data_IF_282817448585
#
_entry.id   IF_282817448585
#
_cell.length_a   1.000
_cell.length_b   1.000
_cell.length_c   1.000
_cell.angle_alpha   90.00
_cell.angle_beta   90.00
_cell.angle_gamma   90.00
#
_symmetry.space_group_name_H-M   'P 1'
#
loop_
_entity.id
_entity.type
_entity.pdbx_description
1 polymer ?
#
# COMPACT_ATOMS: atom_id res chain seq x y z
N UNK A 1 27.70 -35.93 5.47
CA UNK A 1 27.46 -34.59 6.26
C UNK A 1 28.14 -34.16 7.90
N UNK A 2 28.92 -33.06 7.71
CA UNK A 2 29.09 -32.83 9.31
C UNK A 2 28.10 -32.90 10.52
N UNK A 3 28.04 -33.25 11.70
CA UNK A 3 26.72 -32.24 11.97
C UNK A 3 27.42 -31.04 12.49
N UNK A 4 26.33 -29.97 11.47
CA UNK A 4 26.95 -28.81 11.86
C UNK A 4 25.83 -28.37 13.11
N UNK A 5 26.64 -28.14 14.09
CA UNK A 5 26.15 -27.86 15.57
C UNK A 5 25.48 -26.61 15.72
N UNK A 6 25.70 -25.13 15.42
CA UNK A 6 25.38 -24.12 14.98
C UNK A 6 25.18 -23.53 13.90
N UNK A 7 23.59 -22.93 13.83
CA UNK A 7 23.56 -21.56 12.62
C UNK A 7 22.87 -20.37 12.92
N UNK A 8 23.43 -19.70 12.37
CA UNK A 8 23.29 -18.03 12.39
C UNK A 8 22.74 -17.40 11.36
N UNK A 9 21.74 -16.50 11.51
CA UNK A 9 21.55 -15.64 10.55
C UNK A 9 20.48 -16.19 9.22
N UNK A 10 19.78 -17.33 9.45
CA UNK A 10 19.53 -18.57 8.69
C UNK A 10 17.85 -17.85 8.22
N UNK A 11 17.27 -17.03 9.58
CA UNK A 11 16.31 -15.94 9.00
C UNK A 11 16.72 -14.68 8.26
N UNK A 12 17.47 -14.14 8.29
CA UNK A 12 18.10 -13.56 7.23
C UNK A 12 17.40 -13.54 6.03
N UNK A 13 16.39 -12.92 5.10
CA UNK A 13 16.43 -12.81 3.63
C UNK A 13 17.36 -12.93 2.68
N UNK A 14 18.07 -13.49 2.17
CA UNK A 14 18.80 -13.75 0.74
C UNK A 14 19.18 -12.50 -0.25
N UNK A 15 17.80 -11.65 -0.47
CA UNK A 15 18.06 -10.19 -0.86
C UNK A 15 18.07 -9.30 -0.15
N UNK A 16 18.01 -9.24 0.93
CA UNK A 16 18.78 -8.03 1.90
C UNK A 16 19.50 -8.73 2.19
N UNK A 17 20.28 -9.83 2.77
CA UNK A 17 21.84 -9.82 2.42
C UNK A 17 22.38 -9.69 1.69
N UNK A 18 22.19 -9.57 0.84
CA UNK A 18 22.62 -9.63 -0.68
C UNK A 18 23.04 -7.82 -1.46
N UNK A 19 22.23 -7.67 -0.69
CA UNK A 19 22.05 -5.94 -0.70
C UNK A 19 23.59 -4.94 0.28
N UNK A 20 23.51 -5.41 1.48
CA UNK A 20 24.44 -5.94 2.49
C UNK A 20 25.85 -6.01 2.22
N UNK A 21 25.80 -6.72 1.44
CA UNK A 21 27.34 -7.44 1.33
C UNK A 21 27.77 -7.27 0.47
N UNK A 22 27.01 -6.59 -0.80
CA UNK A 22 27.40 -5.83 -1.81
C UNK A 22 27.57 -4.49 -1.79
N UNK A 23 26.86 -4.02 -0.80
CA UNK A 23 27.13 -2.41 -0.38
C UNK A 23 26.40 -1.46 -1.34
N UNK A 24 24.96 -2.26 -1.71
CA UNK A 24 24.08 -1.45 -2.75
C UNK A 24 23.69 -0.47 -1.99
N UNK A 25 23.94 1.09 -2.58
CA UNK A 25 22.78 1.69 -2.05
C UNK A 25 21.78 2.27 -2.72
N UNK A 26 20.22 2.00 -1.47
CA UNK A 26 19.13 1.78 -2.61
C UNK A 26 18.71 3.46 -2.34
N UNK A 27 18.12 3.59 -3.71
CA UNK A 27 17.08 4.82 -4.18
C UNK A 27 18.28 6.27 -3.85
N UNK A 28 19.23 6.10 -4.02
CA UNK A 28 19.91 7.07 -4.21
C UNK A 28 19.56 8.32 -6.04
N UNK A 29 19.53 9.44 -5.51
CA UNK A 29 18.84 9.90 -6.49
C UNK A 29 17.58 10.06 -7.19
N UNK A 30 17.00 9.11 -6.88
CA UNK A 30 15.55 7.92 -7.26
C UNK A 30 14.60 9.44 -7.28
N UNK A 31 13.61 9.78 -8.57
CA UNK A 31 13.12 10.44 -8.75
C UNK A 31 11.40 9.79 -9.41
N UNK A 32 10.85 8.53 -8.49
CA UNK A 32 10.28 7.92 -9.43
C UNK A 32 8.77 8.48 -10.82
N UNK A 33 8.75 7.95 -11.49
CA UNK A 33 7.36 7.81 -12.04
C UNK A 33 6.37 7.25 -11.29
N UNK A 34 5.50 8.00 -10.88
CA UNK A 34 4.11 7.46 -9.93
C UNK A 34 3.03 7.40 -10.60
N UNK A 35 2.01 6.06 -10.65
CA UNK A 35 0.89 6.02 -11.47
C UNK A 35 0.17 6.07 -10.31
N UNK A 36 -1.37 6.71 -9.57
CA UNK A 36 -1.92 5.82 -9.03
C UNK A 36 -3.44 5.88 -9.88
N UNK A 37 -4.07 4.47 -9.10
CA UNK A 37 -5.13 4.10 -9.58
C UNK A 37 -6.19 3.76 -8.49
N UNK A 38 -7.25 3.42 -9.03
CA UNK A 38 -8.52 3.17 -8.08
C UNK A 38 -9.62 2.51 -8.75
N UNK A 39 -10.42 1.55 -7.99
CA UNK A 39 -11.19 0.90 -9.02
C UNK A 39 -12.72 0.95 -8.20
N UNK A 40 -13.89 0.92 -9.26
CA UNK A 40 -14.90 1.21 -8.60
C UNK A 40 -15.67 -0.27 -9.28
N UNK A 41 -17.08 -0.98 -8.40
CA UNK A 41 -17.03 -2.05 -8.78
C UNK A 41 -18.72 -2.42 -8.76
N UNK A 42 -19.34 -3.35 -9.44
CA UNK A 42 -20.86 -3.42 -9.09
C UNK A 42 -20.77 -4.08 -7.50
N UNK A 43 -21.75 -3.43 -6.41
CA UNK A 43 -21.99 -4.00 -5.11
C UNK A 43 -23.15 -3.40 -4.93
N UNK A 44 -24.54 -4.23 -4.59
CA UNK A 44 -25.23 -3.73 -3.70
C UNK A 44 -25.34 -3.37 -2.18
N UNK A 45 -24.53 -2.88 -1.99
CA UNK A 45 -24.22 -2.12 -0.65
C UNK A 45 -23.28 -2.85 0.14
N UNK A 46 -22.99 -4.61 0.13
CA UNK A 46 -22.06 -5.14 0.38
C UNK A 46 -20.84 -5.29 -0.04
N UNK A 47 -19.88 -6.07 1.12
CA UNK A 47 -18.11 -5.80 0.55
C UNK A 47 -18.17 -6.24 -0.57
N UNK A 48 -17.54 -6.29 -2.12
CA UNK A 48 -17.72 -6.59 -3.17
C UNK A 48 -16.52 -8.04 -2.98
N UNK A 49 -17.02 -8.61 -3.75
CA UNK A 49 -16.62 -10.20 -4.40
C UNK A 49 -16.25 -10.34 -5.67
N UNK A 50 -14.63 -10.74 -5.93
CA UNK A 50 -14.44 -10.46 -7.38
C UNK A 50 -15.13 -11.70 -8.17
N UNK A 51 -15.71 -13.08 -7.30
CA UNK A 51 -16.04 -14.16 -7.93
C UNK A 51 -17.57 -13.68 -8.50
N UNK A 52 -18.04 -12.68 -8.02
CA UNK A 52 -19.54 -12.15 -8.51
C UNK A 52 -19.53 -10.78 -8.80
N UNK A 53 -18.91 -9.79 -8.66
CA UNK A 53 -18.98 -8.26 -8.99
C UNK A 53 -17.70 -8.26 -9.64
N UNK A 54 -18.44 -7.41 -10.86
CA UNK A 54 -17.41 -6.73 -12.30
C UNK A 54 -16.69 -5.16 -11.10
N UNK A 55 -15.39 -5.22 -12.14
CA UNK A 55 -15.08 -3.75 -12.12
C UNK A 55 -15.69 -2.69 -12.95
N UNK A 56 -16.14 -1.72 -12.67
CA UNK A 56 -16.99 -0.67 -13.72
C UNK A 56 -15.94 0.25 -13.78
N UNK A 57 -15.59 0.84 -13.64
CA UNK A 57 -14.07 1.64 -13.85
C UNK A 57 -12.94 1.59 -13.31
N UNK A 58 -11.60 2.13 -13.84
CA UNK A 58 -10.78 1.94 -13.35
C UNK A 58 -10.34 3.62 -13.20
N UNK A 59 -9.42 4.30 -12.69
CA UNK A 59 -9.35 5.88 -12.76
C UNK A 59 -7.57 5.67 -12.75
N UNK A 60 -7.03 6.67 -13.13
CA UNK A 60 -5.42 6.60 -13.20
C UNK A 60 -4.80 8.32 -12.85
N UNK A 61 -4.53 8.14 -12.21
CA UNK A 61 -3.67 9.97 -11.74
C UNK A 61 -2.20 9.56 -12.18
N UNK A 62 -1.82 10.98 -12.56
CA UNK A 62 0.08 10.87 -12.02
C UNK A 62 -0.04 12.44 -12.85
N UNK A 63 1.15 12.83 -12.69
CA UNK A 63 1.35 14.42 -12.71
C UNK A 63 0.48 15.05 -14.56
N UNK A 64 1.19 13.84 -15.39
CA UNK A 64 0.98 14.02 -16.83
C UNK A 64 -0.07 12.99 -17.32
N UNK A 65 -0.88 12.24 -16.60
CA UNK A 65 -2.34 11.41 -16.63
C UNK A 65 -3.02 12.23 -15.63
N UNK A 66 -4.41 12.49 -16.51
CA UNK A 66 -5.76 11.66 -15.96
C UNK A 66 -6.20 11.12 -16.65
N UNK A 67 -6.82 9.71 -16.14
CA UNK A 67 -7.77 8.84 -16.92
C UNK A 67 -8.69 8.22 -16.57
N UNK A 68 -9.86 8.09 -16.61
CA UNK A 68 -10.75 7.33 -16.13
C UNK A 68 -11.61 5.89 -17.22
N UNK A 69 -11.36 5.02 -16.81
CA UNK A 69 -11.71 4.43 -17.99
C UNK A 69 -13.00 3.61 -17.91
N UNK A 70 -13.92 3.38 -18.34
CA UNK A 70 -15.67 2.91 -17.50
C UNK A 70 -16.18 2.51 -18.51
N UNK A 71 -16.87 1.07 -18.28
CA UNK A 71 -17.59 0.25 -18.72
C UNK A 71 -18.84 0.34 -19.58
N UNK A 72 -19.52 1.83 -19.54
CA UNK A 72 -20.41 2.49 -19.75
C UNK A 72 -20.47 3.38 -20.49
N UNK A 73 -21.38 3.81 -22.27
CA UNK A 73 -21.17 4.54 -22.76
C UNK A 73 -22.32 5.58 -22.04
N UNK A 74 -22.00 7.02 -22.75
CA UNK A 74 -23.02 7.96 -21.95
C UNK A 74 -22.06 9.49 -22.88
N UNK A 75 -22.63 10.60 -22.86
CA UNK A 75 -22.41 11.82 -22.70
C UNK A 75 -21.32 12.44 -21.90
N UNK A 76 -19.96 12.45 -22.75
CA UNK A 76 -19.01 12.75 -21.37
C UNK A 76 -18.80 14.15 -21.69
N UNK A 77 -18.50 14.84 -20.47
CA UNK A 77 -18.03 16.44 -20.17
C UNK A 77 -16.39 16.29 -20.31
N UNK A 78 -15.52 15.09 -20.07
CA UNK A 78 -14.58 15.10 -20.29
C UNK A 78 -13.58 14.39 -21.11
N UNK A 79 -12.48 14.98 -21.51
CA UNK A 79 -12.04 14.34 -22.51
C UNK A 79 -10.80 13.07 -21.68
N UNK A 80 -10.99 12.58 -20.35
CA UNK A 80 -10.07 11.91 -19.59
C UNK A 80 -10.86 10.72 -19.48
N UNK A 81 -12.17 10.43 -19.98
CA UNK A 81 -13.42 9.79 -19.46
C UNK A 81 -13.07 8.93 -20.70
N UNK A 82 -12.63 7.64 -20.77
CA UNK A 82 -12.85 6.79 -22.56
C UNK A 82 -14.28 5.33 -21.32
N UNK A 83 -15.27 5.27 -22.73
CA UNK A 83 -15.64 4.15 -22.61
C UNK A 83 -14.97 2.81 -23.07
N UNK A 84 -15.42 1.60 -22.68
CA UNK A 84 -15.39 0.34 -22.54
C UNK A 84 -16.38 -0.40 -22.90
N UNK A 85 -16.74 -1.15 -23.83
CA UNK A 85 -17.70 -2.02 -24.25
C UNK A 85 -17.90 -3.34 -23.41
N UNK A 86 -16.83 -3.42 -22.77
CA UNK A 86 -16.79 -4.65 -21.26
C UNK A 86 -15.50 -4.77 -19.85
N UNK A 87 -16.08 -5.23 -19.04
CA UNK A 87 -14.81 -5.27 -17.87
C UNK A 87 -13.70 -6.10 -18.64
N UNK A 88 -13.86 -7.03 -19.55
CA UNK A 88 -12.22 -7.70 -20.48
C UNK A 88 -11.63 -6.50 -21.19
N UNK A 89 -12.49 -5.49 -21.65
CA UNK A 89 -11.38 -4.45 -22.48
C UNK A 89 -11.19 -3.31 -21.21
N UNK A 90 -11.86 -3.62 -20.28
CA UNK A 90 -11.42 -2.71 -19.45
C UNK A 90 -10.47 -3.29 -18.70
N UNK A 91 -9.88 -4.35 -18.28
CA UNK A 91 -8.54 -5.13 -17.95
C UNK A 91 -7.85 -5.28 -19.03
N UNK A 92 -8.07 -4.93 -20.36
CA UNK A 92 -7.06 -5.04 -21.52
C UNK A 92 -6.25 -3.12 -20.90
N UNK A 93 -7.32 -2.40 -21.61
CA UNK A 93 -6.72 -1.10 -21.25
C UNK A 93 -5.85 -0.85 -19.84
N UNK A 94 -6.43 -1.58 -18.45
CA UNK A 94 -5.39 -1.04 -17.40
C UNK A 94 -3.65 -1.71 -17.72
N UNK A 95 -3.72 -2.54 -18.40
CA UNK A 95 -2.55 -3.67 -18.70
C UNK A 95 -1.54 -2.21 -19.70
N UNK A 96 -2.61 -1.97 -20.67
CA UNK A 96 -2.12 -1.09 -22.07
C UNK A 96 -2.11 0.28 -21.06
N UNK A 97 -2.44 0.74 -20.43
CA UNK A 97 -2.16 2.20 -19.82
C UNK A 97 -0.95 2.06 -18.78
N UNK A 98 -0.76 1.09 -18.27
CA UNK A 98 0.63 0.86 -17.45
C UNK A 98 1.72 0.48 -18.43
N UNK A 99 1.21 -0.01 -19.34
CA UNK A 99 2.96 -0.45 -20.69
C UNK A 99 2.90 0.82 -20.99
N UNK A 100 2.05 1.95 -21.52
CA UNK A 100 2.24 2.55 -21.74
C UNK A 100 3.09 3.84 -21.03
N UNK A 101 2.71 3.91 -19.80
CA UNK A 101 3.02 5.03 -18.81
C UNK A 101 4.26 4.93 -18.15
N UNK A 102 4.47 3.13 -17.94
CA UNK A 102 5.97 2.50 -17.65
C UNK A 102 6.09 3.53 -16.51
N UNK A 103 5.48 3.05 -15.40
CA UNK A 103 5.70 3.04 -13.89
C UNK A 103 7.04 3.11 -12.78
N UNK A 104 7.36 3.53 -12.25
CA UNK A 104 8.25 3.08 -11.48
C UNK A 104 7.11 2.57 -9.99
N UNK A 105 6.37 3.30 -9.75
CA UNK A 105 5.67 3.15 -8.37
C UNK A 105 4.54 3.30 -8.92
N UNK A 106 3.92 1.91 -8.99
CA UNK A 106 2.47 1.90 -8.86
C UNK A 106 1.77 2.13 -7.42
N UNK A 107 0.32 3.11 -7.10
CA UNK A 107 0.21 3.14 -5.96
C UNK A 107 -1.54 3.27 -6.02
N UNK A 108 -2.37 2.87 -4.99
CA UNK A 108 -3.75 2.48 -4.38
C UNK A 108 -3.57 3.19 -3.33
N UNK A 109 -4.88 2.95 -2.83
CA UNK A 109 -5.41 2.94 -0.97
C UNK A 109 -5.82 2.07 -0.71
N UNK A 110 -5.17 1.31 0.27
CA UNK A 110 -5.61 -0.28 0.62
C UNK A 110 -5.59 -1.18 -0.47
N UNK A 111 -5.18 -1.16 -1.66
CA UNK A 111 -5.22 -1.81 -2.63
C UNK A 111 -4.61 -3.00 -2.49
N UNK A 112 -3.47 -3.07 -1.63
CA UNK A 112 -3.35 -4.31 -1.36
C UNK A 112 -4.19 -5.57 -1.27
N UNK A 113 -4.71 -5.08 -0.07
CA UNK A 113 -6.45 -6.13 0.54
C UNK A 113 -7.61 -6.01 -0.94
N UNK A 114 -7.70 -4.68 -1.59
CA UNK A 114 -8.88 -4.78 -2.47
C UNK A 114 -8.30 -4.95 -4.12
N UNK A 115 -7.79 -3.23 -4.71
CA UNK A 115 -7.65 -2.88 -6.34
C UNK A 115 -6.92 -4.23 -6.92
N UNK A 116 -5.90 -4.42 -6.26
CA UNK A 116 -5.06 -5.42 -6.93
C UNK A 116 -5.10 -6.81 -6.96
N UNK A 117 -5.80 -7.10 -5.99
CA UNK A 117 -6.43 -8.59 -5.48
C UNK A 117 -7.36 -8.58 -6.64
N UNK A 118 -8.66 -7.40 -6.52
CA UNK A 118 -9.62 -7.90 -7.63
C UNK A 118 -9.58 -7.75 -8.96
N UNK A 119 -8.20 -7.08 -9.31
CA UNK A 119 -8.11 -6.79 -10.29
C UNK A 119 -7.21 -7.97 -10.88
N UNK A 120 -6.43 -8.56 -10.19
CA UNK A 120 -6.42 -10.17 -10.26
C UNK A 120 -6.80 -11.44 -10.51
N UNK A 121 -7.89 -11.55 -9.49
CA UNK A 121 -9.37 -12.33 -9.47
C UNK A 121 -10.02 -11.87 -11.49
N UNK A 122 -10.70 -10.54 -11.35
CA UNK A 122 -11.17 -10.82 -12.44
C UNK A 122 -10.32 -10.70 -13.53
N UNK A 123 -9.61 -10.17 -13.89
CA UNK A 123 -8.60 -11.13 -14.69
C UNK A 123 -8.50 -12.17 -15.07
N UNK A 124 -8.32 -12.98 -14.31
CA UNK A 124 -8.31 -14.61 -13.97
C UNK A 124 -9.55 -15.33 -14.36
N UNK A 125 -10.63 -14.47 -13.82
CA UNK A 125 -11.91 -15.08 -14.12
C UNK A 125 -12.45 -14.52 -15.61
N UNK A 126 -11.68 -13.47 -16.39
CA UNK A 126 -11.79 -13.25 -17.77
C UNK A 126 -10.93 -13.69 -18.77
N UNK A 127 -10.02 -14.69 -18.30
CA UNK A 127 -9.42 -15.67 -18.99
C UNK A 127 -7.79 -14.67 -19.80
N UNK A 128 -7.90 -13.31 -18.76
CA UNK A 128 -6.83 -12.52 -19.33
C UNK A 128 -5.40 -12.66 -18.41
N UNK A 129 -4.31 -12.93 -18.64
CA UNK A 129 -2.82 -12.60 -18.49
C UNK A 129 -2.58 -10.94 -18.81
N UNK A 130 -2.75 -10.81 -17.47
CA UNK A 130 -1.96 -9.06 -17.83
C UNK A 130 -0.06 -8.93 -17.77
N UNK A 131 -0.15 -8.74 -18.74
CA UNK A 131 1.39 -8.82 -19.32
C UNK A 131 1.59 -7.57 -18.95
N UNK A 132 2.41 -7.24 -18.00
CA UNK A 132 3.02 -5.84 -17.75
C UNK A 132 4.33 -5.52 -17.71
N UNK A 133 5.05 -4.37 -18.22
CA UNK A 133 6.40 -4.21 -18.82
C UNK A 133 7.12 -4.12 -17.26
N UNK A 134 8.15 -4.30 -16.88
CA UNK A 134 9.13 -4.16 -18.31
C UNK A 134 9.51 -6.47 -18.82
N UNK A 135 9.01 -6.98 -18.21
CA UNK A 135 8.85 -8.21 -17.98
C UNK A 135 8.16 -8.65 -19.04
N UNK A 136 6.76 -8.41 -19.38
CA UNK A 136 5.35 -9.13 -20.00
C UNK A 136 5.18 -10.14 -19.09
N UNK A 137 5.55 -9.62 -17.71
CA UNK A 137 4.91 -10.94 -16.43
C UNK A 137 3.60 -10.74 -16.11
N UNK A 138 2.67 -11.58 -15.46
CA UNK A 138 1.10 -11.49 -14.99
C UNK A 138 1.87 -10.95 -13.28
N UNK A 139 1.10 -10.30 -12.74
CA UNK A 139 0.85 -10.39 -11.81
C UNK A 139 1.38 -11.16 -10.24
N UNK A 140 1.82 -11.46 -9.11
CA UNK A 140 1.83 -12.57 -8.52
C UNK A 140 1.57 -12.41 -7.30
N UNK A 141 0.93 -13.00 -6.35
CA UNK A 141 1.05 -13.02 -5.18
C UNK A 141 2.12 -13.43 -4.58
N UNK A 142 2.15 -12.63 -3.47
CA UNK A 142 3.38 -12.72 -2.69
C UNK A 142 3.03 -13.87 -1.46
N UNK A 143 3.87 -14.50 -0.55
CA UNK A 143 3.55 -15.50 0.45
C UNK A 143 3.14 -14.61 1.67
N UNK A 144 1.75 -14.50 2.46
CA UNK A 144 1.64 -14.08 3.38
C UNK A 144 0.78 -14.96 3.96
N UNK A 145 0.06 -14.24 5.09
CA UNK A 145 -1.30 -14.95 6.24
C UNK A 145 -2.47 -14.63 5.30
N UNK A 146 -3.34 -15.75 5.47
CA UNK A 146 -4.44 -15.95 4.94
C UNK A 146 -5.34 -15.06 4.16
N UNK A 147 -5.11 -13.38 4.81
CA UNK A 147 -5.83 -12.56 4.00
C UNK A 147 -4.85 -11.24 3.96
N UNK A 148 -3.65 -11.43 3.61
CA UNK A 148 -2.41 -10.24 3.64
C UNK A 148 -2.07 -11.04 2.02
N UNK A 149 -2.19 -11.00 0.55
CA UNK A 149 -1.27 -11.46 0.18
C UNK A 149 -0.82 -9.99 -0.70
N UNK A 150 -0.51 -9.48 -0.35
CA UNK A 150 0.45 -8.50 -1.33
C UNK A 150 0.51 -8.80 -2.98
N UNK A 151 -0.02 -7.99 -3.98
CA UNK A 151 0.16 -8.53 -5.33
C UNK A 151 1.81 -7.82 -5.59
N UNK A 152 2.51 -8.73 -6.30
CA UNK A 152 3.69 -7.52 -6.89
C UNK A 152 3.76 -7.85 -8.26
N UNK A 153 3.92 -6.72 -8.80
CA UNK A 153 4.15 -6.85 -10.43
C UNK A 153 5.60 -6.55 -10.46
N UNK A 154 6.54 -7.43 -11.16
CA UNK A 154 8.07 -7.82 -11.55
C UNK A 154 8.10 -6.42 -12.51
N UNK A 155 9.45 -5.31 -12.04
CA UNK A 155 9.82 -4.36 -12.46
C UNK A 155 9.57 -3.05 -11.91
N UNK A 156 8.09 -3.09 -11.25
CA UNK A 156 7.06 -2.16 -11.00
C UNK A 156 7.08 -2.05 -9.27
N UNK A 157 7.69 -1.03 -8.65
CA UNK A 157 6.98 -0.84 -6.86
C UNK A 157 5.59 -0.84 -6.95
N UNK A 158 5.17 -1.93 -6.06
CA UNK A 158 3.70 -1.35 -5.98
C UNK A 158 3.88 -0.84 -4.31
N UNK A 159 3.21 -0.09 -4.13
CA UNK A 159 3.12 0.97 -3.08
C UNK A 159 1.81 1.27 -2.66
N UNK A 160 0.76 0.38 -1.44
CA UNK A 160 -0.30 0.60 -0.62
C UNK A 160 -0.03 1.41 0.35
N UNK A 161 -0.54 2.86 -0.12
CA UNK A 161 -0.53 4.46 0.65
C UNK A 161 -1.26 4.25 2.36
N UNK A 162 -2.94 3.27 2.16
CA UNK A 162 -3.34 3.09 4.01
C UNK A 162 -2.44 2.06 4.62
N UNK A 163 -1.77 1.25 4.11
CA UNK A 163 -0.94 0.38 4.74
C UNK A 163 0.12 1.31 5.40
N UNK A 164 1.02 1.66 4.63
CA UNK A 164 1.77 2.42 4.97
C UNK A 164 1.63 3.44 6.25
N UNK A 165 0.63 4.42 5.42
CA UNK A 165 0.30 5.16 6.99
C UNK A 165 -0.59 4.46 8.08
N UNK A 166 -1.36 3.48 8.00
CA UNK A 166 -1.94 2.48 9.29
C UNK A 166 -0.61 1.91 9.89
N UNK A 167 0.28 2.01 9.54
CA UNK A 167 1.36 1.27 10.01
C UNK A 167 2.58 1.85 11.04
N UNK A 168 2.88 2.86 10.03
CA UNK A 168 4.00 4.04 10.44
C UNK A 168 3.58 5.35 11.44
N UNK A 169 2.70 5.56 10.27
CA UNK A 169 1.63 7.32 10.88
C UNK A 169 0.89 7.56 11.81
N UNK A 170 -0.56 6.42 11.46
CA UNK A 170 -1.53 6.43 12.35
C UNK A 170 -1.94 6.91 13.51
N UNK A 171 -0.25 6.50 14.37
CA UNK A 171 -0.69 6.81 15.60
C UNK A 171 -0.10 8.62 15.99
N UNK A 172 0.87 9.19 14.81
CA UNK A 172 0.31 10.78 14.89
C UNK A 172 -0.45 11.78 14.08
N UNK A 173 -1.44 10.54 13.80
CA UNK A 173 -2.59 11.54 13.31
C UNK A 173 -3.88 11.72 14.22
N UNK A 174 -4.63 12.77 14.01
CA UNK A 174 -5.70 13.17 14.94
C UNK A 174 -7.02 12.39 14.68
N UNK A 175 -7.02 12.19 13.10
CA UNK A 175 -8.41 11.58 12.81
C UNK A 175 -8.30 10.42 13.68
N UNK A 176 -9.33 10.13 13.53
CA UNK A 176 -10.29 8.80 14.63
C UNK A 176 -10.36 7.56 13.57
N UNK A 177 -10.55 8.10 11.92
CA UNK A 177 -10.73 7.26 10.79
C UNK A 177 -9.23 7.22 9.71
N UNK A 178 -9.26 5.98 9.11
CA UNK A 178 -8.07 6.08 8.49
C UNK A 178 -8.71 6.28 6.53
N UNK A 179 -9.93 6.56 6.60
CA UNK A 179 -10.38 6.64 5.08
C UNK A 179 -9.68 7.62 4.63
N UNK A 180 -10.07 7.67 2.96
CA UNK A 180 -8.93 8.25 2.25
C UNK A 180 -9.14 9.83 2.23
N UNK A 181 -10.67 10.37 2.74
CA UNK A 181 -10.93 11.44 2.93
C UNK A 181 -10.48 11.97 4.21
N UNK A 182 -10.60 11.40 5.45
CA UNK A 182 -10.18 11.68 6.69
C UNK A 182 -8.75 12.16 6.37
N UNK A 183 -7.83 10.74 6.16
CA UNK A 183 -6.29 11.26 5.67
C UNK A 183 -5.86 11.85 4.82
N UNK A 184 -6.53 12.75 3.67
CA UNK A 184 -6.75 13.41 2.79
C UNK A 184 -6.58 15.07 3.50
N UNK A 185 -7.52 14.96 3.96
CA UNK A 185 -7.91 16.04 5.02
C UNK A 185 -7.20 16.63 5.59
N UNK A 186 -6.48 15.69 6.68
CA UNK A 186 -5.05 15.93 7.61
C UNK A 186 -4.22 16.05 7.21
N UNK A 187 -3.91 15.48 5.94
CA UNK A 187 -2.76 15.41 5.65
C UNK A 187 -2.02 16.06 4.79
N UNK A 188 -3.32 16.78 3.99
CA UNK A 188 -3.39 17.47 2.73
C UNK A 188 -3.89 18.52 2.51
N UNK A 189 -4.99 19.21 3.52
CA UNK A 189 -6.05 19.85 3.32
C UNK A 189 -6.91 19.72 2.66
N UNK A 190 -7.11 19.03 1.80
CA UNK A 190 -7.83 18.68 1.12
C UNK A 190 -9.12 18.04 1.52
N UNK A 191 -9.99 18.22 1.60
CA UNK A 191 -11.83 18.20 1.61
C UNK A 191 -11.94 16.94 0.39
N UNK A 192 -12.83 16.03 0.08
CA UNK A 192 -13.52 15.43 -0.74
C UNK A 192 -14.55 16.41 -0.92
N UNK A 193 -14.94 16.58 -2.19
CA UNK A 193 -16.08 17.05 -3.13
C UNK A 193 -17.52 16.78 -2.47
N UNK A 194 -17.79 17.25 -2.15
CA UNK A 194 -19.34 16.55 -1.52
C UNK A 194 -19.95 16.37 -3.18
N UNK A 195 -20.04 15.15 -3.51
CA UNK A 195 -20.92 15.07 -4.96
C UNK A 195 -22.02 15.10 -4.64
N UNK A 196 -22.75 15.07 -3.57
CA UNK A 196 -24.31 14.74 -3.14
C UNK A 196 -24.66 13.10 -3.15
N UNK A 197 -24.07 12.85 -4.46
CA UNK A 197 -24.74 10.87 -4.35
C UNK A 197 -23.48 10.13 -4.19
N UNK A 198 -23.82 9.20 -4.23
CA UNK A 198 -22.63 8.20 -3.86
C UNK A 198 -22.30 6.81 -4.86
N UNK A 199 -21.35 6.67 -5.19
CA UNK A 199 -20.75 6.38 -6.21
C UNK A 199 -21.89 5.01 -6.58
N UNK A 200 -22.43 3.95 -5.45
CA UNK A 200 -22.98 3.01 -6.15
C UNK A 200 -24.32 3.74 -6.74
N UNK A 201 -24.89 4.98 -5.71
CA UNK A 201 -26.41 5.14 -6.65
C UNK A 201 -26.37 6.40 -7.96
N UNK A 202 -24.95 6.78 -8.11
CA UNK A 202 -24.95 7.47 -9.58
C UNK A 202 -24.23 6.16 -10.40
N UNK A 203 -23.99 5.08 -9.82
CA UNK A 203 -24.10 4.18 -11.09
C UNK A 203 -25.36 3.02 -11.09
N UNK A 204 -26.38 3.41 -10.18
CA UNK A 204 -27.65 3.35 -10.56
C UNK A 204 -28.35 3.75 -11.65
N UNK A 205 -28.38 5.10 -11.40
CA UNK A 205 -28.53 5.97 -11.78
C UNK A 205 -27.97 6.26 -13.01
N UNK A 206 -28.14 5.82 -13.91
CA UNK A 206 -27.36 6.05 -15.75
C UNK A 206 -27.53 7.47 -15.92
N UNK A 207 -27.85 8.27 -15.46
CA UNK A 207 -27.74 9.81 -16.17
C UNK A 207 -26.71 10.28 -16.52
N UNK A 208 -26.31 11.04 -17.91
CA UNK A 208 -24.94 11.67 -17.98
C UNK A 208 -24.43 12.10 -17.24
N UNK A 209 -25.33 12.71 -16.41
CA UNK A 209 -24.96 13.64 -15.33
C UNK A 209 -24.52 13.06 -13.94
N UNK A 210 -25.15 12.05 -13.55
CA UNK A 210 -24.41 10.98 -12.53
C UNK A 210 -23.53 10.30 -13.23
N UNK A 211 -23.46 10.08 -14.10
CA UNK A 211 -22.01 8.88 -14.77
C UNK A 211 -20.71 10.07 -15.05
N UNK A 212 -21.03 11.40 -15.24
CA UNK A 212 -19.67 12.24 -15.46
C UNK A 212 -19.48 12.44 -13.77
N UNK A 213 -20.30 12.70 -13.08
CA UNK A 213 -19.76 12.78 -11.27
C UNK A 213 -19.17 11.53 -10.95
N UNK A 214 -19.58 10.62 -10.85
CA UNK A 214 -18.95 9.35 -10.97
C UNK A 214 -17.79 8.94 -11.30
N UNK A 215 -17.21 9.75 -12.80
CA UNK A 215 -16.09 9.57 -13.19
C UNK A 215 -15.32 10.46 -12.34
N UNK A 216 -15.56 11.56 -11.71
CA UNK A 216 -14.75 12.34 -11.11
C UNK A 216 -14.55 12.55 -9.91
N UNK A 217 -15.79 11.52 -9.37
CA UNK A 217 -15.46 10.87 -7.86
C UNK A 217 -14.02 10.11 -7.69
N UNK A 218 -14.22 8.74 -8.71
CA UNK A 218 -13.10 7.72 -9.10
C UNK A 218 -12.02 8.20 -9.30
N UNK A 219 -11.79 9.63 -10.11
CA UNK A 219 -10.21 10.18 -10.56
C UNK A 219 -9.93 11.06 -9.34
N UNK A 220 -10.73 11.81 -8.49
CA UNK A 220 -10.47 12.46 -7.36
C UNK A 220 -10.04 11.41 -6.63
N UNK A 221 -10.20 10.17 -6.41
CA UNK A 221 -9.86 9.14 -5.46
C UNK A 221 -8.27 8.76 -5.73
N UNK A 222 -8.14 8.17 -6.96
CA UNK A 222 -7.08 8.40 -7.44
C UNK A 222 -6.27 9.53 -7.54
N UNK A 223 -6.31 10.76 -7.36
CA UNK A 223 -5.80 11.70 -7.11
C UNK A 223 -5.27 12.17 -6.15
N UNK A 224 -6.17 11.95 -5.19
CA UNK A 224 -6.06 11.67 -3.25
C UNK A 224 -4.91 10.86 -2.92
N UNK A 225 -5.02 9.64 -3.43
CA UNK A 225 -3.87 8.73 -3.04
C UNK A 225 -2.57 9.50 -4.18
N UNK A 226 -2.77 9.32 -5.09
CA UNK A 226 -1.17 10.50 -5.55
C UNK A 226 -0.70 10.99 -4.45
N UNK A 227 -1.27 11.99 -4.19
CA UNK A 227 -0.49 13.19 -3.61
C UNK A 227 -0.08 12.76 -2.22
N UNK A 228 -0.95 11.88 -1.45
CA UNK A 228 -0.71 11.16 -0.28
C UNK A 228 0.48 9.72 -0.71
N UNK A 229 0.71 9.44 -1.65
CA UNK A 229 1.70 8.85 -2.15
C UNK A 229 3.25 10.04 -2.20
N UNK A 230 3.12 10.70 -3.19
CA UNK A 230 4.13 11.82 -2.53
C UNK A 230 4.49 11.93 -1.15
N UNK A 231 3.66 12.09 -0.86
CA UNK A 231 3.82 13.34 0.80
C UNK A 231 4.77 11.78 1.51
N UNK A 232 4.55 10.72 1.32
CA UNK A 232 4.86 9.82 2.40
C UNK A 232 5.80 9.29 1.15
N UNK A 233 6.03 9.26 0.38
CA UNK A 233 7.15 8.39 -0.59
C UNK A 233 9.04 8.87 0.23
N UNK A 234 8.89 10.50 0.77
CA UNK A 234 10.20 10.69 1.17
C UNK A 234 10.56 10.07 2.51
N UNK A 235 9.72 9.53 3.31
CA UNK A 235 9.75 8.49 4.37
C UNK A 235 9.83 7.38 4.38
N UNK A 236 9.27 6.86 2.98
CA UNK A 236 8.93 5.40 3.39
C UNK A 236 10.62 5.32 2.63
N UNK A 237 11.30 5.94 1.49
CA UNK A 237 12.30 5.85 1.12
C UNK A 237 13.69 6.36 2.28
N UNK A 238 13.14 6.81 3.10
CA UNK A 238 14.03 7.16 4.45
C UNK A 238 14.58 5.40 5.10
N UNK A 239 12.79 5.09 5.40
CA UNK A 239 13.10 3.80 6.06
C UNK A 239 13.54 2.72 5.24
N UNK A 240 13.90 2.70 4.15
CA UNK A 240 14.31 1.71 3.52
C UNK A 240 15.79 1.68 2.97
N UNK A 241 16.55 3.01 3.22
CA UNK A 241 17.67 3.27 3.44
C UNK A 241 18.24 2.83 4.56
N UNK A 242 17.85 3.07 5.95
CA UNK A 242 17.70 2.80 6.95
C UNK A 242 17.87 1.45 7.52
N UNK A 243 17.12 0.48 6.75
CA UNK A 243 16.66 -0.46 7.02
C UNK A 243 17.63 -1.65 6.23
N UNK A 244 18.39 -1.13 4.96
CA UNK A 244 18.74 -2.31 3.78
C UNK A 244 17.30 -2.81 2.79
N UNK A 245 16.08 -2.72 3.08
CA UNK A 245 15.28 -3.58 2.41
C UNK A 245 14.82 -2.31 1.36
N UNK A 246 13.89 -3.32 0.17
CA UNK A 246 13.46 -2.28 -0.87
C UNK A 246 12.17 -1.90 -0.38
N UNK A 247 11.91 -0.86 -1.26
CA UNK A 247 10.48 0.07 -0.74
C UNK A 247 9.03 -1.10 -0.42
N UNK A 248 8.83 -1.77 -1.36
CA UNK A 248 8.28 -3.08 -1.50
C UNK A 248 7.53 -3.43 0.06
N UNK A 249 8.72 -3.94 0.61
CA UNK A 249 8.69 -4.40 2.32
C UNK A 249 8.52 -3.22 3.16
N UNK A 250 9.64 -2.81 3.05
CA UNK A 250 9.01 -1.96 4.21
C UNK A 250 7.67 -0.65 4.27
N UNK A 251 7.40 -0.30 2.88
CA UNK A 251 5.92 0.36 2.89
C UNK A 251 4.69 -0.92 3.77
N UNK A 252 5.49 -1.81 4.09
CA UNK A 252 4.40 -3.09 4.48
C UNK A 252 4.46 -3.36 6.17
N UNK A 253 5.97 -2.85 6.49
CA UNK A 253 6.46 -3.34 7.91
C UNK A 253 5.70 -2.38 8.81
N UNK A 254 5.69 -2.86 10.09
CA UNK A 254 5.30 -2.34 11.34
C UNK A 254 6.61 -1.43 11.63
N UNK A 255 6.24 -0.25 12.46
CA UNK A 255 7.47 0.23 13.59
C UNK A 255 8.71 -1.27 14.06
N UNK A 256 8.37 -1.42 14.55
CA UNK A 256 8.87 -2.43 15.32
C UNK A 256 9.86 -3.15 14.51
N UNK A 257 9.17 -3.19 13.54
CA UNK A 257 10.20 -4.84 12.78
C UNK A 257 11.19 -3.94 11.84
N UNK A 258 10.65 -2.43 11.37
CA UNK A 258 11.86 -1.58 10.83
C UNK A 258 12.57 -1.25 11.59
N UNK A 259 12.62 -1.05 12.83
CA UNK A 259 13.55 -0.58 14.28
C UNK A 259 14.25 -2.26 14.26
N UNK A 260 13.76 -3.36 14.08
CA UNK A 260 14.95 -5.14 13.91
C UNK A 260 15.36 -4.73 12.81
N UNK A 261 14.98 -4.29 12.15
CA UNK A 261 16.08 -4.64 10.73
C UNK A 261 17.03 -3.54 10.69
N UNK A 262 16.86 -2.62 11.35
CA UNK A 262 18.03 -1.53 10.91
C UNK A 262 19.01 -1.99 11.95
N UNK A 263 18.46 -2.45 13.25
CA UNK A 263 19.67 -2.80 14.29
C UNK A 263 20.32 -3.98 13.80
N UNK A 264 19.82 -5.07 12.83
CA UNK A 264 19.98 -6.41 12.35
C UNK A 264 21.56 -5.37 11.04
N UNK A 265 20.80 -4.49 10.31
CA UNK A 265 21.57 -4.42 9.25
C UNK A 265 23.06 -3.40 9.81
N UNK A 266 22.55 -2.57 10.94
CA UNK A 266 23.98 -1.95 11.76
C UNK A 266 24.87 -3.31 12.12
N UNK A 267 24.53 -4.05 12.87
CA UNK A 267 25.01 -5.31 13.48
C UNK A 267 25.89 -5.99 12.73
N UNK A 268 25.84 -6.40 11.21
CA UNK A 268 26.20 -6.89 10.12
C UNK A 268 27.00 -5.83 9.64
N UNK A 269 27.31 -4.31 9.47
CA UNK A 269 27.99 -3.12 9.31
C UNK A 269 29.24 -3.40 10.25
N UNK A 270 29.04 -3.83 11.36
CA UNK A 270 29.95 -3.70 12.71
C UNK A 270 30.45 -5.42 12.27
N UNK A 271 30.58 -5.78 11.51
CA UNK A 271 30.57 -7.40 11.61
C UNK A 271 30.29 -8.30 13.01
N UNK A 272 29.15 -8.19 12.93
CA UNK A 272 28.92 -8.87 14.36
C UNK A 272 28.02 -9.96 13.55
N UNK A 273 27.76 -11.19 13.81
CA UNK A 273 27.14 -12.46 13.82
C UNK A 273 25.88 -11.72 14.77
N UNK A 274 24.50 -12.49 14.11
CA UNK A 274 23.18 -11.90 14.83
C UNK A 274 22.53 -14.05 15.18
N UNK A 275 21.76 -13.75 16.16
CA UNK A 275 21.62 -15.10 16.56
C UNK A 275 19.95 -15.14 15.56
N UNK A 276 19.51 -16.17 15.31
CA UNK A 276 18.21 -16.62 14.61
C UNK A 276 16.95 -16.16 15.53
N UNK A 277 15.77 -15.87 14.70
CA UNK A 277 14.71 -15.65 16.01
C UNK A 277 14.69 -16.75 16.71
N UNK A 278 14.28 -16.35 18.22
CA UNK A 278 14.39 -17.22 18.72
C UNK A 278 12.91 -18.21 18.37
N UNK A 279 12.76 -19.60 19.21
CA UNK A 279 11.45 -20.18 18.99
C UNK A 279 10.13 -20.10 19.80
N UNK A 280 9.04 -20.07 19.10
CA UNK A 280 8.22 -19.89 20.01
C UNK A 280 8.16 -20.18 21.65
N UNK A 281 8.61 -21.44 21.92
CA UNK A 281 9.15 -21.72 23.20
C UNK A 281 9.97 -20.91 24.02
N UNK A 282 10.80 -20.31 23.30
CA UNK A 282 11.63 -19.39 23.90
C UNK A 282 11.14 -18.31 24.09
N UNK A 283 10.42 -17.75 23.00
CA UNK A 283 9.41 -16.65 23.39
C UNK A 283 8.28 -16.33 24.39
N UNK A 284 7.86 -17.45 24.31
CA UNK A 284 6.91 -18.05 25.61
C UNK A 284 7.45 -18.00 27.20
N UNK A 285 8.52 -18.55 26.90
CA UNK A 285 9.16 -18.43 28.38
C UNK A 285 9.90 -17.06 28.87
N UNK A 286 10.46 -16.81 27.60
CA UNK A 286 10.63 -15.07 27.99
C UNK A 286 9.92 -13.75 28.70
N UNK A 287 8.32 -14.18 27.97
CA UNK A 287 7.29 -13.36 28.24
C UNK A 287 7.30 -14.36 30.05
N UNK A 288 6.97 -14.84 30.21
CA UNK A 288 6.96 -15.57 31.70
C UNK A 288 7.30 -15.15 32.67
N UNK A 289 9.02 -14.56 32.07
CA UNK A 289 9.98 -13.45 32.72
C UNK A 289 9.75 -12.07 32.72
N UNK A 290 9.20 -11.72 33.64
CA UNK A 290 8.78 -10.33 33.62
C UNK A 290 9.97 -9.09 33.88
N UNK A 291 10.31 -8.64 32.62
CA UNK A 291 11.67 -7.98 32.87
C UNK A 291 11.45 -6.42 34.10
N UNK A 292 12.79 -6.42 34.86
CA UNK A 292 12.37 -5.29 35.91
C UNK A 292 11.85 -4.22 35.08
N UNK A 293 10.91 -3.32 35.27
CA UNK A 293 10.44 -2.35 34.43
C UNK A 293 10.84 -1.18 35.19
N UNK A 294 10.64 -0.13 35.08
CA UNK A 294 11.16 1.08 35.37
C UNK A 294 10.37 1.25 36.97
N UNK A 295 10.66 1.98 37.86
CA UNK A 295 10.01 2.62 38.98
C UNK A 295 8.95 3.46 38.69
N UNK A 296 7.44 3.02 38.94
CA UNK A 296 6.67 3.93 38.97
C UNK A 296 6.42 4.25 39.95
N UNK A 297 6.48 5.50 40.30
CA UNK A 297 6.15 6.45 42.15
C UNK A 297 4.13 6.11 42.20
N UNK A 298 4.09 5.87 42.85
CA UNK A 298 2.40 5.68 42.93
C UNK A 298 1.92 7.35 43.76
N UNK A 299 1.27 8.40 43.52
CA UNK A 299 1.33 9.72 44.18
C UNK A 299 0.50 9.29 45.22
N UNK A 300 0.39 9.73 46.49
CA UNK A 300 -0.54 9.81 47.55
C UNK A 300 -1.70 9.88 46.92
N UNK A 301 -3.17 9.35 46.87
CA UNK A 301 -3.98 9.94 46.32
C UNK A 301 -5.19 11.08 47.05
N UNK A 302 -5.01 12.66 46.41
CA UNK A 302 -5.13 13.85 47.03
C UNK A 302 -5.47 14.90 45.91
N UNK A 303 -5.81 16.08 46.11
CA UNK A 303 -5.46 17.04 45.74
C UNK A 303 -4.61 17.81 45.47
N UNK A 304 -3.55 18.14 45.12
CA UNK A 304 -2.36 18.94 44.90
C UNK A 304 -2.48 19.77 44.28
N UNK A 305 -1.93 21.51 44.80
CA UNK A 305 -2.17 22.71 44.43
C UNK A 305 -0.57 22.97 44.51
N UNK A 306 -0.36 24.00 43.24
CA UNK A 306 0.82 24.90 42.94
C UNK A 306 1.77 23.80 42.49
N UNK A 307 1.63 22.78 41.48
CA UNK A 307 1.89 21.63 40.45
C UNK A 307 3.16 22.11 40.00
N UNK A 308 4.03 22.12 39.84
CA UNK A 308 4.82 22.32 38.23
C UNK A 308 5.45 21.12 37.28
N UNK A 309 4.82 21.28 36.19
CA UNK A 309 5.59 20.05 35.67
C UNK A 309 6.95 21.05 34.52
N UNK A 310 7.72 20.16 34.58
CA UNK A 310 9.05 20.63 34.11
C UNK A 310 9.40 19.51 32.54
#
# INVERSE_FOLDING_TARGET
>A
FESVSEVFEADIPYIFRSILDNKIKLYENFNPKILAFDIETTSDGNFPDPLIDEIVSISYYSKNLEKVTIIRDFKKEHDYIKSVASEKELLKDFQETINKFEPDIITGYNSDRFDMWFIKERASKNEIKLKLKPFDEDMIYTQGARNDKPVKIKGITHLDTYIFIRNVLAPRLKTNSLSLDNVAEEMLGQKKLELGVLPHEAWLDDSDENMNKFSEYNLLDSKLTYLLAEKILPIALQFSRFTGLPLFDVTRMRYGRLVEQFIIKSAIEQDRVIENRPSNDKIIKRRATQAEGAFVYQPTPGVYKNIRVF
#
